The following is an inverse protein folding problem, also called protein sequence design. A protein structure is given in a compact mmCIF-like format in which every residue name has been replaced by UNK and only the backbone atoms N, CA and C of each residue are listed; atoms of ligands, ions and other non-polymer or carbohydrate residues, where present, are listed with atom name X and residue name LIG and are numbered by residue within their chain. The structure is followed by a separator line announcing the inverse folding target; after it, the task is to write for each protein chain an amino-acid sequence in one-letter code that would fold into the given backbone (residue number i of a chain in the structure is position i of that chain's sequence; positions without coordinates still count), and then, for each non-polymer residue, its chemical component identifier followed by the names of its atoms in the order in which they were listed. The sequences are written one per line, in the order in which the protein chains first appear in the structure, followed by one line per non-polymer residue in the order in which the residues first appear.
data_IF_070492955840
#
_entry.id   IF_070492955840
#
_cell.length_a   1.000
_cell.length_b   1.000
_cell.length_c   1.000
_cell.angle_alpha   90.00
_cell.angle_beta   90.00
_cell.angle_gamma   90.00
#
_symmetry.space_group_name_H-M   'P 1'
#
loop_
_entity.id
_entity.type
_entity.pdbx_description
1 polymer ?
#
# COMPACT_ATOMS: atom_id res chain seq x y z
N UNK A 1 -25.67 -13.31 -59.99
CA UNK A 1 -26.68 -13.03 -58.52
C UNK A 1 -26.08 -13.51 -57.32
N UNK A 2 -25.65 -14.75 -57.29
CA UNK A 2 -24.57 -15.36 -56.06
C UNK A 2 -23.48 -14.83 -55.56
N UNK A 3 -22.56 -14.18 -56.27
CA UNK A 3 -21.60 -13.35 -55.79
C UNK A 3 -21.70 -12.04 -55.16
N UNK A 4 -22.49 -11.46 -55.25
CA UNK A 4 -22.81 -10.36 -54.62
C UNK A 4 -23.76 -10.52 -52.73
N UNK A 5 -23.98 -11.63 -52.75
CA UNK A 5 -24.66 -12.06 -51.72
C UNK A 5 -23.64 -12.22 -50.62
N UNK A 6 -22.82 -13.01 -51.32
CA UNK A 6 -21.03 -13.70 -49.93
C UNK A 6 -20.76 -11.87 -49.37
N UNK A 7 -20.79 -11.01 -50.59
CA UNK A 7 -19.98 -9.69 -50.03
C UNK A 7 -20.99 -9.06 -49.08
N UNK A 8 -22.32 -9.30 -49.59
CA UNK A 8 -23.34 -8.34 -48.12
C UNK A 8 -23.59 -9.60 -46.96
N UNK A 9 -23.46 -10.76 -46.72
CA UNK A 9 -22.93 -11.33 -45.61
C UNK A 9 -21.49 -10.77 -44.88
N UNK A 10 -20.27 -10.86 -45.94
CA UNK A 10 -19.13 -10.60 -45.54
C UNK A 10 -19.34 -9.04 -44.26
N UNK A 11 -20.45 -8.26 -45.46
CA UNK A 11 -20.12 -6.81 -44.12
C UNK A 11 -21.21 -6.84 -43.46
N UNK A 12 -22.20 -7.75 -43.25
CA UNK A 12 -23.28 -7.80 -41.64
C UNK A 12 -22.39 -8.43 -40.69
N UNK A 13 -21.21 -9.75 -41.09
CA UNK A 13 -20.73 -10.07 -40.01
C UNK A 13 -19.55 -9.32 -39.60
N UNK A 14 -18.63 -8.34 -40.56
CA UNK A 14 -18.23 -7.15 -40.06
C UNK A 14 -18.64 -6.51 -39.48
N UNK A 15 -19.66 -5.65 -39.83
CA UNK A 15 -20.64 -4.69 -38.80
C UNK A 15 -21.31 -5.19 -37.74
N UNK A 16 -21.69 -6.22 -37.63
CA UNK A 16 -21.72 -7.25 -36.40
C UNK A 16 -20.65 -7.45 -35.57
N UNK A 17 -19.24 -7.63 -36.10
CA UNK A 17 -18.10 -7.63 -35.37
C UNK A 17 -17.82 -6.46 -34.43
N UNK A 18 -17.69 -5.44 -35.77
CA UNK A 18 -17.93 -3.91 -35.42
C UNK A 18 -18.26 -3.77 -33.79
N UNK A 19 -20.01 -4.02 -33.96
CA UNK A 19 -20.79 -3.39 -33.35
C UNK A 19 -20.39 -3.99 -31.69
N UNK A 20 -20.42 -5.48 -31.85
CA UNK A 20 -19.80 -6.38 -30.75
C UNK A 20 -18.61 -5.83 -29.83
N UNK A 21 -17.74 -5.60 -30.82
CA UNK A 21 -16.44 -5.02 -30.53
C UNK A 21 -16.66 -3.41 -29.76
N UNK A 22 -17.33 -2.69 -29.84
CA UNK A 22 -17.59 -1.29 -29.75
C UNK A 22 -18.39 -2.00 -28.03
N UNK A 23 -19.39 -2.68 -27.95
CA UNK A 23 -20.59 -2.94 -26.99
C UNK A 23 -19.30 -3.37 -25.46
N UNK A 24 -18.44 -4.48 -26.04
CA UNK A 24 -17.53 -5.63 -25.34
C UNK A 24 -16.13 -4.40 -25.25
N UNK A 25 -15.83 -3.69 -25.55
CA UNK A 25 -14.70 -3.00 -25.34
C UNK A 25 -14.37 -2.81 -24.03
N UNK A 26 -15.37 -1.70 -22.99
CA UNK A 26 -15.40 -1.55 -21.66
C UNK A 26 -15.65 -2.34 -21.00
N UNK A 27 -15.54 -3.93 -21.22
CA UNK A 27 -15.56 -5.00 -20.70
C UNK A 27 -14.63 -5.56 -20.77
N UNK A 28 -13.90 -5.74 -22.41
CA UNK A 28 -12.79 -6.47 -22.30
C UNK A 28 -11.37 -5.46 -21.80
N UNK A 29 -11.59 -4.42 -22.10
CA UNK A 29 -10.50 -3.33 -21.22
C UNK A 29 -11.22 -2.61 -20.42
N UNK A 30 -11.66 -2.60 -19.15
CA UNK A 30 -12.13 -2.19 -18.04
C UNK A 30 -10.76 -0.74 -17.83
N UNK A 31 -10.83 0.17 -18.66
CA UNK A 31 -9.96 1.07 -17.58
C UNK A 31 -10.20 1.50 -15.89
N UNK A 32 -9.50 1.49 -14.97
CA UNK A 32 -9.11 1.80 -14.00
C UNK A 32 -8.63 2.82 -14.17
N UNK A 33 -9.55 4.41 -14.36
CA UNK A 33 -9.42 5.32 -13.89
C UNK A 33 -9.16 5.86 -12.61
N UNK A 34 -7.88 5.82 -12.17
CA UNK A 34 -7.43 6.21 -10.82
C UNK A 34 -7.04 7.47 -10.68
N UNK A 35 -8.07 8.55 -10.30
CA UNK A 35 -7.50 9.72 -10.14
C UNK A 35 -6.74 10.60 -9.58
N UNK A 36 -4.94 10.77 -9.89
CA UNK A 36 -4.00 10.87 -8.93
C UNK A 36 -4.20 12.65 -9.44
N UNK A 37 -4.31 12.94 -7.85
CA UNK A 37 -4.56 14.53 -7.89
C UNK A 37 -3.68 14.95 -7.16
N UNK A 38 -2.79 14.86 -6.46
CA UNK A 38 -1.56 14.73 -5.70
C UNK A 38 -0.34 15.43 -6.68
N UNK A 39 0.20 16.33 -6.29
CA UNK A 39 1.75 16.55 -6.70
C UNK A 39 3.09 15.75 -6.98
N UNK A 40 3.59 15.53 -7.17
CA UNK A 40 4.95 14.95 -7.04
C UNK A 40 6.10 15.59 -5.85
N UNK A 41 5.94 17.21 -6.44
CA UNK A 41 6.71 18.51 -5.23
C UNK A 41 6.02 18.47 -4.45
N UNK A 42 4.60 18.36 -3.98
CA UNK A 42 3.81 18.17 -3.02
C UNK A 42 3.89 17.01 -1.90
N UNK A 43 4.20 15.68 -2.95
CA UNK A 43 4.39 14.62 -1.94
C UNK A 43 5.68 14.37 -1.31
N UNK A 44 6.46 15.14 -2.29
CA UNK A 44 8.17 15.32 -1.33
C UNK A 44 8.09 16.15 -0.31
N UNK A 45 7.27 17.39 -0.31
CA UNK A 45 7.47 18.38 0.58
C UNK A 45 6.55 17.89 1.92
N UNK A 46 5.64 16.82 1.66
CA UNK A 46 4.81 16.29 2.89
C UNK A 46 5.70 15.22 3.46
N UNK A 47 6.29 14.77 2.94
CA UNK A 47 7.15 13.55 3.39
C UNK A 47 8.04 14.26 4.10
N UNK A 48 8.95 15.71 3.73
CA UNK A 48 10.06 16.04 4.49
C UNK A 48 9.89 16.66 5.71
N UNK A 49 8.13 17.36 5.67
CA UNK A 49 7.52 17.42 6.96
C UNK A 49 7.42 17.20 7.90
N UNK A 50 7.36 15.69 7.33
CA UNK A 50 7.09 14.38 8.11
C UNK A 50 8.37 14.07 8.88
N UNK A 51 9.15 13.60 8.41
CA UNK A 51 10.50 13.91 8.69
C UNK A 51 11.02 14.81 9.87
N UNK A 52 11.06 15.98 9.46
CA UNK A 52 11.05 17.12 10.84
C UNK A 52 10.36 17.06 11.99
N UNK A 53 8.87 16.87 11.72
CA UNK A 53 8.08 16.66 12.89
C UNK A 53 7.98 15.42 13.36
N UNK A 54 8.64 14.36 12.95
CA UNK A 54 8.75 13.10 14.06
C UNK A 54 10.31 12.67 14.43
N UNK A 55 11.23 13.82 13.53
CA UNK A 55 12.51 13.89 14.10
C UNK A 55 13.44 12.58 13.46
N UNK A 56 12.90 12.02 12.48
CA UNK A 56 12.87 10.35 11.32
C UNK A 56 14.41 10.50 11.00
N UNK A 57 14.87 11.65 10.88
CA UNK A 57 16.06 11.38 10.05
C UNK A 57 17.19 12.55 10.73
N UNK A 58 18.22 12.82 10.81
CA UNK A 58 18.78 13.51 11.63
C UNK A 58 19.56 14.28 9.68
N UNK A 59 20.17 15.79 9.62
CA UNK A 59 21.03 15.92 9.03
C UNK A 59 20.84 16.35 7.44
N UNK A 60 21.21 16.17 6.81
CA UNK A 60 21.21 16.16 5.19
C UNK A 60 20.64 14.87 4.32
N UNK A 61 19.53 14.73 4.06
CA UNK A 61 19.01 13.14 3.01
C UNK A 61 18.73 13.65 1.87
N UNK A 62 18.86 12.64 0.91
CA UNK A 62 18.43 13.02 -0.35
C UNK A 62 16.73 12.39 -0.69
N UNK A 63 15.65 12.86 -1.36
CA UNK A 63 14.60 12.63 -1.48
C UNK A 63 14.42 11.82 -2.92
N UNK A 64 13.76 10.84 -2.73
CA UNK A 64 13.28 10.08 -4.20
C UNK A 64 11.79 9.83 -4.26
N UNK A 65 11.23 10.02 -5.45
CA UNK A 65 9.33 9.50 -5.61
C UNK A 65 9.30 9.20 -6.25
N UNK A 66 8.20 8.22 -6.45
CA UNK A 66 7.65 6.89 -7.61
C UNK A 66 6.37 6.84 -7.15
N UNK A 67 6.09 6.63 -8.37
CA UNK A 67 4.24 6.05 -7.87
C UNK A 67 4.83 4.72 -8.25
N UNK A 68 4.10 3.59 -7.53
CA UNK A 68 3.88 2.19 -7.45
C UNK A 68 2.20 1.43 -6.88
N UNK A 69 2.14 0.82 -7.96
CA UNK A 69 1.13 -0.49 -7.87
C UNK A 69 1.65 -2.14 -7.45
N UNK A 70 0.41 -2.09 -6.83
CA UNK A 70 -0.12 -3.23 -5.57
C UNK A 70 -0.45 -4.25 -6.93
N UNK A 71 0.80 -5.09 -7.95
CA UNK A 71 0.46 -5.66 -9.22
C UNK A 71 -0.23 -6.86 -7.95
N UNK A 72 0.42 -7.88 -7.63
CA UNK A 72 0.09 -9.15 -6.79
C UNK A 72 -1.21 -8.69 -5.60
N UNK A 73 -1.57 -7.57 -5.44
CA UNK A 73 -3.62 -7.27 -4.85
C UNK A 73 -4.36 -6.81 -6.12
N UNK A 74 -3.79 -6.53 -6.96
CA UNK A 74 -4.75 -6.06 -8.42
C UNK A 74 -4.68 -7.57 -9.38
N UNK A 75 -3.73 -8.63 -9.14
CA UNK A 75 -3.91 -9.93 -9.80
C UNK A 75 -4.80 -10.77 -9.31
N UNK A 76 -4.21 -10.80 -7.95
CA UNK A 76 -5.54 -11.43 -6.91
C UNK A 76 -6.94 -11.23 -7.44
N UNK A 77 -7.06 -9.94 -6.84
CA UNK A 77 -8.94 -9.54 -7.50
C UNK A 77 -9.02 -9.52 -8.48
N UNK A 78 -8.59 -9.21 -9.44
CA UNK A 78 -9.29 -9.84 -10.96
C UNK A 78 -9.52 -11.24 -11.24
N UNK A 79 -8.77 -11.94 -10.39
CA UNK A 79 -8.32 -13.70 -11.37
C UNK A 79 -9.58 -14.13 -10.08
N UNK A 80 -9.11 -13.81 -8.76
CA UNK A 80 -10.02 -14.74 -7.60
C UNK A 80 -11.05 -13.98 -6.60
N UNK A 81 -10.26 -12.75 -6.46
CA UNK A 81 -11.05 -11.91 -5.58
C UNK A 81 -12.63 -11.27 -5.99
N UNK A 82 -13.20 -11.90 -7.18
CA UNK A 82 -14.45 -11.08 -7.52
C UNK A 82 -14.09 -10.48 -8.67
N UNK A 83 -13.12 -10.39 -9.28
CA UNK A 83 -12.76 -9.88 -10.61
C UNK A 83 -12.73 -8.04 -10.91
N UNK A 84 -12.65 -7.67 -11.98
CA UNK A 84 -12.04 -5.98 -12.40
C UNK A 84 -13.12 -5.42 -11.31
N UNK A 85 -14.79 -5.45 -11.35
CA UNK A 85 -15.59 -4.86 -10.83
C UNK A 85 -15.71 -4.27 -9.29
N UNK A 86 -15.26 -5.70 -8.83
CA UNK A 86 -14.67 -5.50 -7.53
C UNK A 86 -13.19 -4.26 -7.38
N UNK A 87 -12.30 -4.95 -7.73
CA UNK A 87 -11.18 -3.89 -7.88
C UNK A 87 -11.27 -1.91 -7.64
N UNK A 88 -12.73 -2.20 -8.95
CA UNK A 88 -12.76 -0.69 -9.28
C UNK A 88 -13.59 -0.35 -7.97
N UNK A 89 -14.25 -0.86 -7.27
CA UNK A 89 -15.25 -0.61 -6.23
C UNK A 89 -14.17 0.24 -5.15
N UNK A 90 -13.38 -1.45 -4.79
CA UNK A 90 -12.10 -1.07 -3.52
C UNK A 90 -11.26 0.19 -3.68
N UNK A 91 -11.37 0.73 -4.90
CA UNK A 91 -10.53 2.31 -5.37
C UNK A 91 -11.19 3.31 -4.59
N UNK A 92 -12.41 2.69 -5.15
CA UNK A 92 -13.49 4.03 -5.55
C UNK A 92 -14.26 4.06 -4.10
N UNK A 93 -14.25 2.60 -3.06
CA UNK A 93 -14.48 3.38 -1.88
C UNK A 93 -13.47 3.79 -0.82
N UNK A 94 -11.95 3.95 -1.47
CA UNK A 94 -10.81 3.79 -0.59
C UNK A 94 -10.59 2.45 0.41
N UNK A 95 -11.55 1.49 0.51
CA UNK A 95 -10.93 0.30 1.26
C UNK A 95 -9.61 0.01 1.14
N UNK A 96 -9.07 0.16 0.21
CA UNK A 96 -7.46 -0.11 0.38
C UNK A 96 -6.46 0.39 -1.10
N UNK A 97 -5.80 0.91 -0.82
CA UNK A 97 -5.03 1.87 -2.13
C UNK A 97 -3.90 0.84 -2.81
N UNK A 98 -3.97 0.66 -3.66
CA UNK A 98 -3.25 -0.64 -4.74
C UNK A 98 -1.99 0.54 -5.48
N UNK A 99 -2.54 1.77 -5.80
CA UNK A 99 -1.94 2.53 -6.13
C UNK A 99 -1.41 3.81 -5.33
N UNK A 100 0.28 3.91 -5.27
CA UNK A 100 0.72 4.71 -4.19
C UNK A 100 1.39 5.65 -4.78
N UNK A 101 1.97 6.47 -4.17
CA UNK A 101 3.29 7.08 -3.93
C UNK A 101 4.26 6.86 -2.73
N UNK A 102 5.52 6.77 -3.54
CA UNK A 102 6.55 5.81 -2.58
C UNK A 102 7.36 6.92 -2.29
N UNK A 103 8.02 7.81 -1.03
CA UNK A 103 9.00 8.69 -1.07
C UNK A 103 10.05 7.98 -0.19
N UNK A 104 11.58 7.59 -0.79
CA UNK A 104 12.40 7.18 -0.01
C UNK A 104 13.55 8.51 0.38
N UNK A 105 13.71 8.06 1.33
CA UNK A 105 14.44 9.43 2.09
C UNK A 105 16.40 8.59 2.62
N UNK A 106 17.06 8.49 2.01
CA UNK A 106 18.68 7.81 2.30
C UNK A 106 19.79 9.23 2.33
N UNK A 107 20.89 8.43 2.71
CA UNK A 107 21.95 8.76 2.63
C UNK A 107 22.69 8.06 2.37
N UNK A 108 23.64 8.66 1.38
CA UNK A 108 24.74 7.64 0.40
C UNK A 108 25.63 6.71 1.26
N UNK A 109 25.63 5.97 1.11
CA UNK A 109 26.71 4.66 1.90
C UNK A 109 26.17 4.72 3.48
N UNK A 110 24.77 4.73 3.65
CA UNK A 110 24.50 4.74 5.38
C UNK A 110 23.37 3.50 4.84
N UNK A 111 23.33 3.09 6.18
CA UNK A 111 22.31 1.80 6.33
C UNK A 111 20.67 2.48 6.36
N UNK A 112 20.52 3.44 7.29
CA UNK A 112 19.20 4.48 7.92
C UNK A 112 18.89 4.58 6.25
N UNK A 113 17.59 4.06 6.14
CA UNK A 113 16.16 4.77 5.22
C UNK A 113 14.95 4.98 5.96
N UNK A 114 14.46 5.23 4.96
CA UNK A 114 13.44 6.06 5.46
C UNK A 114 12.12 6.32 4.35
N UNK A 115 10.75 4.86 4.42
CA UNK A 115 9.91 5.18 2.95
C UNK A 115 8.64 5.59 3.58
N UNK A 116 7.83 6.71 2.96
CA UNK A 116 6.79 7.39 3.39
C UNK A 116 5.73 6.10 1.73
N UNK A 117 4.62 6.60 2.57
CA UNK A 117 3.97 5.61 1.11
C UNK A 117 2.32 6.57 1.63
N UNK A 118 1.78 6.90 0.29
CA UNK A 118 0.59 8.03 -0.05
C UNK A 118 -0.35 7.63 -0.63
N UNK A 119 -1.72 7.72 -0.61
CA UNK A 119 -2.40 7.46 -1.48
C UNK A 119 -2.12 8.50 -3.15
N UNK A 120 -2.88 8.11 -4.05
CA UNK A 120 -3.01 8.83 -4.92
C UNK A 120 -3.62 10.64 -4.74
N UNK A 121 -4.16 11.16 -3.89
CA UNK A 121 -5.02 12.15 -3.50
C UNK A 121 -4.02 12.50 -2.34
N UNK A 122 -2.45 11.59 -1.89
CA UNK A 122 -1.84 12.32 -1.30
C UNK A 122 -2.03 12.05 0.44
N UNK A 123 -2.96 11.13 0.67
CA UNK A 123 -3.19 11.02 2.12
C UNK A 123 -1.70 10.35 2.57
N UNK A 124 -1.46 10.61 3.94
CA UNK A 124 -0.11 9.88 4.18
C UNK A 124 -1.21 8.38 4.57
N UNK A 125 -0.61 7.27 4.43
CA UNK A 125 -0.46 5.99 4.56
C UNK A 125 0.38 5.06 5.51
N UNK A 126 1.64 5.88 5.78
CA UNK A 126 2.46 4.85 6.61
C UNK A 126 3.62 5.11 5.80
N UNK A 127 4.93 4.67 6.76
CA UNK A 127 6.30 5.09 7.09
C UNK A 127 6.82 3.60 7.14
N UNK A 128 8.12 3.62 6.40
CA UNK A 128 8.91 2.53 7.51
C UNK A 128 10.49 2.97 7.44
N UNK A 129 11.05 2.99 8.63
CA UNK A 129 12.47 3.56 8.92
C UNK A 129 13.14 2.37 9.00
N UNK A 130 14.06 2.15 8.21
CA UNK A 130 15.11 1.01 8.59
C UNK A 130 16.03 1.30 9.10
N UNK A 131 17.23 0.79 10.07
CA UNK A 131 17.67 1.26 11.24
C UNK A 131 18.96 -0.03 10.83
N UNK A 132 20.33 0.18 11.17
CA UNK A 132 21.47 -1.13 11.80
C UNK A 132 21.03 -1.60 12.66
N UNK A 133 21.25 -3.33 12.72
CA UNK A 133 21.16 -3.97 13.51
C UNK A 133 22.29 -3.44 14.76
N UNK A 134 23.28 -2.94 14.14
CA UNK A 134 24.67 -2.45 15.41
C UNK A 134 24.11 -1.02 16.47
N UNK A 135 23.34 -0.96 15.50
CA UNK A 135 22.38 0.41 16.35
C UNK A 135 21.90 -0.01 17.62
N UNK A 136 22.80 0.60 18.73
CA UNK A 136 21.95 0.84 19.97
C UNK A 136 21.11 0.83 20.38
N UNK A 137 20.28 0.88 21.45
CA UNK A 137 18.85 0.83 22.20
C UNK A 137 18.20 -0.18 22.54
N UNK A 138 16.92 0.17 23.21
CA UNK A 138 16.66 -0.18 24.72
C UNK A 138 16.16 -1.49 24.35
N UNK A 139 16.53 -2.53 25.34
CA UNK A 139 15.72 -3.78 25.41
C UNK A 139 14.63 -3.67 26.17
N UNK A 140 13.71 -3.47 25.58
CA UNK A 140 11.76 -3.29 25.82
C UNK A 140 11.45 -5.02 25.52
N UNK A 141 11.53 -5.77 26.89
CA UNK A 141 10.77 -7.26 26.52
C UNK A 141 9.73 -7.17 26.18
N UNK A 142 9.20 -6.20 27.41
CA UNK A 142 7.40 -6.20 27.03
C UNK A 142 7.05 -4.75 26.22
N UNK A 143 6.32 -4.75 25.33
CA UNK A 143 5.82 -3.56 24.49
C UNK A 143 4.30 -3.44 24.56
N UNK A 144 3.54 -2.71 25.17
CA UNK A 144 1.99 -1.95 25.38
C UNK A 144 2.19 -1.49 23.81
N UNK A 145 1.70 -2.27 22.85
CA UNK A 145 1.49 -1.46 22.04
C UNK A 145 0.19 -0.34 21.67
N UNK A 146 -0.55 -0.41 23.13
CA UNK A 146 -1.64 1.12 22.90
C UNK A 146 -0.02 2.46 23.43
N UNK A 147 0.56 1.65 23.98
CA UNK A 147 1.30 3.13 24.39
C UNK A 147 1.81 3.67 22.85
N UNK A 148 2.02 3.54 22.08
CA UNK A 148 2.54 4.02 20.77
C UNK A 148 1.64 5.12 20.20
N UNK A 149 0.09 4.45 20.78
CA UNK A 149 -1.23 5.68 19.93
C UNK A 149 -1.42 6.65 20.93
N UNK A 150 -0.53 6.21 22.97
CA UNK A 150 -0.61 7.60 23.53
C UNK A 150 0.42 8.51 23.52
N UNK A 151 1.79 8.12 22.97
CA UNK A 151 2.90 8.67 23.58
C UNK A 151 3.29 9.61 22.22
N UNK A 152 2.27 9.47 20.72
CA UNK A 152 2.82 10.71 20.17
C UNK A 152 1.64 11.81 19.47
N UNK A 153 1.52 12.80 20.11
CA UNK A 153 0.05 13.74 19.27
C UNK A 153 0.90 14.07 17.86
N UNK A 154 2.09 14.24 17.53
CA UNK A 154 2.48 13.60 16.51
C UNK A 154 1.97 13.06 15.17
N UNK A 155 1.65 12.03 16.04
CA UNK A 155 1.02 10.65 15.42
C UNK A 155 -0.25 10.97 15.70
N UNK A 156 -1.01 11.61 16.18
CA UNK A 156 -2.54 12.03 16.51
C UNK A 156 -3.15 12.02 15.20
N UNK A 157 -3.99 11.29 14.58
CA UNK A 157 -4.86 11.75 13.27
C UNK A 157 -3.97 11.03 11.95
N UNK A 158 -2.46 10.67 12.26
CA UNK A 158 -1.96 10.47 11.39
C UNK A 158 -2.25 8.62 10.93
N UNK A 159 -2.81 8.07 11.98
CA UNK A 159 -2.82 6.73 12.69
C UNK A 159 -4.30 5.87 12.14
N UNK A 160 -4.38 4.97 10.91
CA UNK A 160 -5.53 4.72 11.00
C UNK A 160 -6.87 4.05 12.39
N UNK A 161 -7.95 4.26 12.73
CA UNK A 161 -8.51 3.70 13.51
C UNK A 161 -8.21 2.35 14.02
N UNK A 162 -7.65 2.11 15.33
CA UNK A 162 -7.36 0.52 15.46
C UNK A 162 -8.19 0.07 16.43
N UNK A 163 -9.47 0.57 16.31
CA UNK A 163 -10.88 -0.32 17.30
C UNK A 163 -11.61 -0.83 16.01
N UNK A 164 -10.92 -0.69 14.93
CA UNK A 164 -11.15 -1.82 13.41
C UNK A 164 -10.78 -2.92 13.14
N UNK A 165 -9.96 -3.17 14.34
CA UNK A 165 -8.67 -4.33 14.01
C UNK A 165 -7.97 -4.96 15.07
N UNK A 166 -8.08 -6.09 14.81
CA UNK A 166 -7.93 -7.21 15.65
C UNK A 166 -6.31 -7.67 15.62
N UNK A 167 -5.51 -7.52 17.22
CA UNK A 167 -4.07 -8.16 16.89
C UNK A 167 -4.08 -9.67 16.79
N UNK A 168 -3.58 -10.00 15.87
CA UNK A 168 -3.19 -11.16 15.50
C UNK A 168 -1.83 -11.92 15.49
N UNK A 169 -0.94 -11.29 15.54
CA UNK A 169 1.03 -11.59 15.52
C UNK A 169 0.79 -10.71 16.43
N UNK A 170 2.25 -11.18 16.98
CA UNK A 170 3.22 -10.12 18.07
C UNK A 170 4.42 -11.18 17.85
N UNK A 171 5.64 -10.04 17.50
CA UNK A 171 7.02 -10.83 17.24
C UNK A 171 8.14 -10.01 18.01
N UNK A 172 9.44 -10.49 18.32
CA UNK A 172 10.52 -9.25 18.40
C UNK A 172 11.68 -10.06 18.27
N UNK A 173 12.65 -9.10 18.15
CA UNK A 173 13.92 -10.03 17.99
C UNK A 173 14.89 -8.89 18.69
N UNK A 174 16.14 -9.21 19.50
CA UNK A 174 17.15 -8.97 19.80
C UNK A 174 18.10 -8.69 18.94
N UNK A 175 18.21 -7.51 18.59
CA UNK A 175 19.29 -7.23 17.51
C UNK A 175 20.96 -7.24 17.84
N UNK A 176 22.01 -6.99 17.27
CA UNK A 176 23.05 -7.03 17.83
C UNK A 176 23.67 -6.12 18.47
N UNK A 177 23.15 -4.69 18.24
CA UNK A 177 23.23 -3.65 18.76
C UNK A 177 22.77 -3.39 20.89
N UNK A 178 21.89 -4.84 20.99
CA UNK A 178 21.04 -4.46 22.34
C UNK A 178 20.05 -4.22 22.41
N UNK A 179 19.24 -3.63 20.84
CA UNK A 179 17.80 -3.11 20.86
C UNK A 179 16.90 -4.44 20.70
N UNK A 180 16.27 -4.39 21.30
CA UNK A 180 15.30 -5.31 20.69
C UNK A 180 14.18 -4.71 19.96
N UNK A 181 13.54 -5.09 18.70
CA UNK A 181 12.51 -4.73 17.54
C UNK A 181 11.56 -5.55 17.56
N UNK A 182 10.25 -4.82 17.77
CA UNK A 182 8.70 -5.84 17.94
C UNK A 182 8.11 -5.08 16.84
N UNK A 183 7.67 -5.96 16.37
CA UNK A 183 6.30 -6.15 15.19
C UNK A 183 5.43 -6.66 15.31
N UNK A 184 4.10 -5.48 15.43
CA UNK A 184 2.72 -6.36 15.44
C UNK A 184 2.05 -5.99 14.30
N UNK A 185 1.18 -7.26 14.20
CA UNK A 185 0.31 -7.45 13.13
C UNK A 185 -1.27 -7.36 13.19
N UNK A 186 -1.56 -6.20 12.78
CA UNK A 186 -3.55 -6.38 12.69
C UNK A 186 -4.33 -6.42 12.03
N UNK A 187 -5.33 -7.45 12.04
CA UNK A 187 -6.25 -7.56 10.75
C UNK A 187 -7.32 -6.75 10.76
N UNK A 188 -8.04 -6.32 10.06
CA UNK A 188 -9.18 -5.58 9.58
C UNK A 188 -10.06 -6.40 10.12
N UNK A 189 -11.04 -6.05 10.84
CA UNK A 189 -12.17 -6.50 11.07
C UNK A 189 -13.30 -7.08 9.81
N UNK A 190 -13.05 -6.02 8.95
CA UNK A 190 -13.72 -6.33 7.43
C UNK A 190 -12.52 -6.94 6.78
N UNK A 191 -12.86 -8.03 6.15
CA UNK A 191 -12.38 -8.73 5.23
C UNK A 191 -12.17 -8.20 3.85
N UNK A 192 -10.75 -8.29 3.02
CA UNK A 192 -10.93 -8.40 1.78
C UNK A 192 -11.63 -8.70 0.72
N UNK A 193 -11.07 -8.33 -0.53
CA UNK A 193 -11.92 -9.29 -1.92
C UNK A 193 -11.92 -10.83 -1.62
N UNK A 194 -12.84 -12.14 -1.87
CA UNK A 194 -12.44 -13.46 -1.82
C UNK A 194 -11.99 -13.34 -0.10
N UNK A 195 -11.01 -13.81 -0.57
CA UNK A 195 -10.33 -14.68 0.94
C UNK A 195 -8.83 -13.53 1.44
N UNK A 196 -8.84 -12.33 0.81
CA UNK A 196 -7.87 -11.83 1.23
C UNK A 196 -7.84 -10.91 2.46
N UNK A 197 -7.23 -10.74 3.06
CA UNK A 197 -7.38 -10.06 4.51
C UNK A 197 -6.37 -8.48 4.58
N UNK A 198 -7.09 -7.51 4.88
CA UNK A 198 -6.59 -6.17 4.55
C UNK A 198 -5.58 -6.28 6.35
N UNK A 199 -4.37 -5.65 6.10
CA UNK A 199 -3.58 -5.86 7.34
C UNK A 199 -2.78 -4.62 7.46
N UNK A 200 -2.19 -4.12 8.79
CA UNK A 200 -1.48 -3.01 9.29
C UNK A 200 -0.41 -3.97 10.07
N UNK A 201 0.81 -3.33 9.72
CA UNK A 201 2.48 -3.59 10.55
C UNK A 201 2.77 -2.43 11.27
N UNK A 202 2.65 -2.17 12.62
CA UNK A 202 3.45 -1.44 13.72
C UNK A 202 4.39 -2.02 13.97
N UNK A 203 5.48 -1.30 13.96
CA UNK A 203 7.06 -1.98 14.36
C UNK A 203 7.83 -0.69 14.91
N UNK A 204 8.31 -1.06 16.18
CA UNK A 204 9.06 -0.26 17.17
C UNK A 204 10.18 -1.12 17.67
N UNK A 205 11.35 -0.43 17.39
CA UNK A 205 12.66 -0.15 17.48
C UNK A 205 13.00 0.32 18.65
N UNK A 206 13.28 -0.85 19.88
CA UNK A 206 13.46 0.01 21.61
C UNK A 206 12.49 0.52 21.90
N UNK A 207 12.71 2.10 21.78
CA UNK A 207 11.21 2.69 21.74
C UNK A 207 10.96 3.82 21.07
N UNK A 208 11.63 3.13 19.50
CA UNK A 208 11.31 3.99 18.49
C UNK A 208 10.22 3.58 17.54
N UNK A 209 9.43 4.41 17.05
CA UNK A 209 8.51 3.75 16.34
C UNK A 209 8.83 3.86 14.81
N UNK A 210 9.17 2.62 14.15
CA UNK A 210 9.66 2.53 12.70
C UNK A 210 9.04 1.82 11.86
N UNK A 211 7.66 1.50 11.91
CA UNK A 211 6.65 1.18 10.98
C UNK A 211 5.52 1.11 11.16
N UNK A 212 4.61 2.16 10.32
CA UNK A 212 3.50 2.04 10.32
C UNK A 212 3.06 1.50 8.72
N UNK A 213 2.74 0.03 8.26
CA UNK A 213 2.68 0.12 6.96
C UNK A 213 1.22 -1.12 7.19
N UNK A 214 0.05 -0.75 5.92
CA UNK A 214 -0.60 -1.08 5.24
C UNK A 214 -0.15 -1.75 4.59
N UNK A 215 -1.11 -3.34 4.76
CA UNK A 215 -0.71 -4.81 3.67
C UNK A 215 -1.97 -5.50 3.63
N UNK A 216 -2.23 -6.45 2.46
CA UNK A 216 -3.09 -7.32 2.64
C UNK A 216 -2.45 -8.31 2.21
N UNK A 217 -2.98 -9.45 3.12
CA UNK A 217 -2.85 -11.04 3.15
C UNK A 217 -3.16 -11.38 2.43
N UNK A 218 -3.00 -12.02 1.13
CA UNK A 218 -3.66 -13.31 0.04
C UNK A 218 -3.19 -14.14 0.35
N UNK A 219 -4.62 -14.86 0.17
CA UNK A 219 -4.14 -16.49 0.00
C UNK A 219 -2.81 -17.48 -0.76
N UNK A 220 -2.06 -17.84 0.22
CA UNK A 220 -0.88 -18.48 -0.54
C UNK A 220 -1.23 -19.66 -1.84
N UNK A 221 -2.41 -20.10 -1.73
CA UNK A 221 -2.52 -21.03 -3.08
C UNK A 221 -2.65 -19.63 -4.33
N UNK A 222 -2.87 -18.64 -4.25
CA UNK A 222 -2.67 -18.02 -5.49
C UNK A 222 -1.04 -17.33 -5.71
N UNK A 223 0.06 -17.64 -4.59
CA UNK A 223 1.52 -17.12 -4.37
C UNK A 223 1.92 -18.39 -5.43
N UNK A 224 1.75 -19.52 -6.09
CA UNK A 224 2.05 -20.09 -7.01
C UNK A 224 2.07 -20.07 -9.07
#
# INVERSE_FOLDING_TARGET
MKKNMILYVMILLAAAGIVYSIRMFDKAFPIVNVEITADKHDILKKADSLTQALGLMEGKYRSVVRFDTDEHFKNYTELEGGGIEVFQDIIAEKQYHPYTWVVRQFNINEVPELSYTFSPDGVFLGFVKVLPDTLSGRDITKFDVRDIFLRSDALAGLLPDVSVYDLIEESSELKEGGRRDHVFTFERHEGGPGDARYRMRIGVSGDMLTMIRQEVKIPEAFEH
#
